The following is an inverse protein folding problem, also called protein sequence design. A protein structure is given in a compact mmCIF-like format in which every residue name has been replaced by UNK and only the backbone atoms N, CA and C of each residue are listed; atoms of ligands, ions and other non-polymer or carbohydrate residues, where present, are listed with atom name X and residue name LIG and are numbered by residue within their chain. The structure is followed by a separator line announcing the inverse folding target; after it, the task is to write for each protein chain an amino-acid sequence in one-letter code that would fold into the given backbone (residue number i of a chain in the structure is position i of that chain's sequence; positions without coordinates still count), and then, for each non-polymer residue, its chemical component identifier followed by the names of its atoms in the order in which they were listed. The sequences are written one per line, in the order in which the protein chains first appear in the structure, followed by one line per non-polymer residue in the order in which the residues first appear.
data_IF_198521474655
#
_entry.id   IF_198521474655
#
_cell.length_a   1.000
_cell.length_b   1.000
_cell.length_c   1.000
_cell.angle_alpha   90.00
_cell.angle_beta   90.00
_cell.angle_gamma   90.00
#
_symmetry.space_group_name_H-M   'P 1'
#
loop_
_entity.id
_entity.type
_entity.pdbx_description
1 polymer ?
#
# COMPACT_ATOMS: atom_id res chain seq x y z
N UNK A 1 -0.36 13.82 26.75
CA UNK A 1 0.34 14.80 26.84
C UNK A 1 1.78 13.38 27.11
N UNK A 2 2.64 12.84 26.41
CA UNK A 2 3.13 11.80 26.15
C UNK A 2 3.91 11.66 24.96
N UNK A 3 4.42 12.29 24.21
CA UNK A 3 5.16 12.06 22.94
C UNK A 3 6.01 11.11 22.94
N UNK A 4 6.22 10.44 22.15
CA UNK A 4 7.28 9.21 21.67
C UNK A 4 7.77 9.70 20.33
N UNK A 5 8.94 10.43 20.25
CA UNK A 5 9.71 10.79 19.38
C UNK A 5 10.38 8.95 18.91
N UNK A 6 10.04 8.17 17.50
CA UNK A 6 10.57 7.18 16.77
C UNK A 6 11.33 7.83 16.04
N UNK A 7 12.96 7.79 16.37
CA UNK A 7 13.73 8.49 15.32
C UNK A 7 13.51 7.60 13.85
N UNK A 8 12.95 8.12 12.89
CA UNK A 8 13.39 7.54 11.41
C UNK A 8 14.45 7.64 10.85
N UNK A 9 15.47 6.26 10.77
CA UNK A 9 16.85 6.83 10.21
C UNK A 9 16.58 6.74 9.29
N UNK A 10 16.09 8.08 8.17
CA UNK A 10 16.30 8.35 6.94
C UNK A 10 17.64 8.11 6.66
N UNK A 11 18.37 7.60 6.00
CA UNK A 11 19.48 7.06 5.41
C UNK A 11 19.01 8.05 4.19
N UNK A 12 19.29 8.98 4.21
CA UNK A 12 19.28 10.41 3.18
C UNK A 12 20.33 9.89 2.34
N UNK A 13 19.96 9.79 1.12
CA UNK A 13 20.50 9.38 -0.36
C UNK A 13 20.79 10.61 -0.74
N UNK A 14 21.61 11.14 -0.20
CA UNK A 14 22.39 12.33 -0.20
C UNK A 14 23.24 12.40 -1.56
N UNK A 15 23.66 12.08 -2.54
CA UNK A 15 24.62 12.05 -3.51
C UNK A 15 23.95 11.71 -5.14
N UNK A 16 23.75 12.58 -5.88
CA UNK A 16 23.89 13.52 -6.15
C UNK A 16 23.13 14.47 -7.44
N UNK A 17 22.32 15.29 -7.18
CA UNK A 17 21.51 16.01 -7.40
C UNK A 17 22.41 17.46 -7.13
N UNK A 18 23.45 17.84 -7.17
CA UNK A 18 23.71 19.24 -7.30
C UNK A 18 23.66 19.30 -8.79
N UNK A 19 22.67 20.46 -9.23
CA UNK A 19 22.82 20.92 -9.95
C UNK A 19 24.28 22.14 -10.15
N UNK A 20 25.45 21.70 -10.36
CA UNK A 20 26.45 22.39 -10.73
C UNK A 20 25.89 22.97 -11.66
N UNK A 21 25.81 24.32 -12.17
CA UNK A 21 25.88 25.01 -13.36
C UNK A 21 26.78 24.58 -14.22
N UNK A 22 26.59 23.93 -15.45
CA UNK A 22 27.54 23.33 -16.48
C UNK A 22 28.48 24.83 -16.73
N UNK A 23 29.63 24.67 -15.84
CA UNK A 23 30.76 25.18 -16.31
C UNK A 23 31.20 24.52 -17.27
N UNK A 24 31.52 24.94 -18.39
CA UNK A 24 32.04 24.50 -19.54
C UNK A 24 33.58 24.48 -18.79
N UNK A 25 34.02 23.56 -18.78
CA UNK A 25 34.94 22.93 -17.42
C UNK A 25 36.05 22.14 -18.66
N UNK A 26 37.20 22.67 -18.94
CA UNK A 26 37.79 21.80 -19.77
C UNK A 26 37.84 20.17 -19.59
N UNK A 27 38.11 19.87 -20.61
CA UNK A 27 38.29 18.61 -21.38
C UNK A 27 39.57 18.09 -20.55
N UNK A 28 39.08 17.27 -19.28
CA UNK A 28 40.64 16.91 -18.91
C UNK A 28 41.04 15.99 -19.72
N UNK A 29 41.74 16.11 -20.46
CA UNK A 29 42.56 14.60 -21.23
C UNK A 29 43.91 14.29 -20.25
N UNK A 30 44.06 13.16 -19.51
CA UNK A 30 45.27 12.81 -19.55
C UNK A 30 46.56 12.80 -20.26
N UNK A 31 47.47 13.42 -20.06
CA UNK A 31 48.64 13.68 -21.21
C UNK A 31 49.26 12.32 -21.60
N UNK A 32 48.42 11.22 -22.12
CA UNK A 32 49.02 10.04 -22.37
C UNK A 32 48.32 9.72 -24.27
N UNK A 33 48.67 11.32 -24.95
CA UNK A 33 47.88 10.90 -26.12
C UNK A 33 48.54 9.73 -27.10
N UNK A 34 48.19 8.90 -26.74
CA UNK A 34 48.91 7.37 -27.60
C UNK A 34 48.15 7.58 -29.07
N UNK A 35 48.72 7.53 -29.89
CA UNK A 35 48.56 7.28 -31.52
C UNK A 35 47.69 6.44 -31.88
N UNK A 36 46.30 6.25 -31.10
CA UNK A 36 45.58 5.59 -31.86
C UNK A 36 45.12 5.49 -32.63
N UNK A 37 44.46 4.50 -33.80
CA UNK A 37 44.16 4.91 -35.11
C UNK A 37 42.44 3.97 -34.95
N UNK A 38 42.12 4.78 -35.77
CA UNK A 38 40.33 4.48 -36.21
C UNK A 38 40.02 4.10 -37.38
N UNK A 39 39.90 3.35 -37.54
CA UNK A 39 39.68 2.18 -38.69
C UNK A 39 38.43 2.42 -39.16
N UNK A 40 37.69 2.30 -38.08
CA UNK A 40 35.73 2.08 -38.26
C UNK A 40 35.23 3.24 -37.66
N UNK A 41 34.56 4.19 -38.13
CA UNK A 41 33.39 4.76 -38.11
C UNK A 41 31.83 3.74 -37.69
N UNK A 42 31.37 2.88 -36.89
CA UNK A 42 30.35 2.16 -36.34
C UNK A 42 29.05 3.15 -36.13
N UNK A 43 28.28 3.00 -36.41
CA UNK A 43 27.10 3.72 -35.59
C UNK A 43 25.84 3.22 -35.90
N UNK A 44 25.33 3.31 -34.17
CA UNK A 44 25.08 2.03 -33.52
C UNK A 44 24.25 2.78 -31.88
N UNK A 45 23.52 1.84 -31.01
CA UNK A 45 23.13 2.75 -29.99
C UNK A 45 22.03 2.05 -29.46
N UNK A 46 22.53 1.53 -28.04
CA UNK A 46 21.38 0.50 -27.22
C UNK A 46 19.97 1.03 -27.46
N UNK A 47 18.58 0.72 -27.31
CA UNK A 47 17.30 0.80 -27.26
C UNK A 47 16.35 -0.35 -26.33
N UNK A 48 16.11 0.81 -25.54
CA UNK A 48 15.54 -0.77 -24.40
C UNK A 48 14.17 -0.34 -24.32
N UNK A 49 13.33 -1.71 -24.16
CA UNK A 49 11.74 -1.20 -23.74
C UNK A 49 11.80 -2.25 -22.62
N UNK A 50 11.08 -1.07 -21.80
CA UNK A 50 10.63 -2.04 -20.45
C UNK A 50 9.24 -2.35 -20.47
N UNK A 51 8.86 -3.44 -19.75
CA UNK A 51 7.80 -4.32 -19.99
C UNK A 51 7.33 -5.24 -17.76
N UNK A 52 5.97 -4.58 -17.44
CA UNK A 52 6.02 -5.08 -16.62
C UNK A 52 5.28 -6.23 -16.78
N UNK A 53 5.42 -7.49 -16.02
CA UNK A 53 5.47 -8.94 -15.98
C UNK A 53 4.93 -9.45 -14.82
N UNK A 54 3.66 -9.66 -14.84
CA UNK A 54 2.91 -10.30 -13.79
C UNK A 54 1.69 -9.99 -13.78
N UNK A 55 1.31 -10.04 -12.59
CA UNK A 55 -0.27 -9.02 -12.06
C UNK A 55 0.23 -7.76 -12.07
N UNK A 56 -0.87 -6.67 -12.20
CA UNK A 56 -0.75 -5.31 -11.89
C UNK A 56 -2.07 -4.56 -10.82
N UNK A 57 -2.80 -5.82 -10.61
CA UNK A 57 -3.61 -5.07 -9.55
C UNK A 57 -3.47 -5.92 -8.35
N UNK A 58 -3.56 -4.74 -7.18
CA UNK A 58 -3.15 -5.20 -6.13
C UNK A 58 -4.09 -4.64 -4.87
N UNK A 59 -4.31 -5.11 -3.42
CA UNK A 59 -5.05 -4.37 -2.74
C UNK A 59 -4.19 -3.50 -1.72
N UNK A 60 -5.22 -3.30 -0.47
CA UNK A 60 -4.63 -1.73 -0.07
C UNK A 60 -4.01 -2.56 1.28
N UNK A 61 -2.33 -2.29 1.52
CA UNK A 61 -1.56 -2.82 2.54
C UNK A 61 -0.83 -3.99 1.67
N UNK A 62 -1.08 -4.44 0.77
CA UNK A 62 -0.43 -5.37 0.21
C UNK A 62 1.27 -5.36 -0.15
N UNK A 63 2.02 -6.64 0.50
CA UNK A 63 3.57 -6.69 -0.14
C UNK A 63 3.71 -7.04 -1.31
N UNK A 64 4.54 -6.50 -2.66
CA UNK A 64 4.44 -6.96 -4.16
C UNK A 64 5.85 -6.76 -3.89
N UNK A 65 6.10 -7.54 -5.62
CA UNK A 65 7.57 -6.98 -6.05
C UNK A 65 6.83 -6.94 -7.51
N UNK A 66 7.48 -5.98 -8.33
CA UNK A 66 7.27 -5.57 -9.70
C UNK A 66 8.66 -5.98 -10.19
N UNK A 67 8.55 -7.38 -11.02
CA UNK A 67 9.16 -7.10 -11.99
C UNK A 67 8.85 -6.87 -13.60
N UNK A 68 10.79 -6.37 -13.98
CA UNK A 68 10.33 -5.16 -15.12
C UNK A 68 11.47 -5.32 -15.80
N UNK A 69 10.67 -6.21 -16.80
CA UNK A 69 11.64 -7.01 -18.04
C UNK A 69 11.96 -5.96 -19.11
N UNK A 70 13.42 -5.80 -19.08
CA UNK A 70 13.99 -5.12 -20.41
C UNK A 70 14.38 -5.55 -21.48
N UNK A 71 13.96 -4.70 -22.48
CA UNK A 71 14.62 -5.87 -23.79
C UNK A 71 15.54 -4.78 -24.59
N UNK A 72 16.27 -5.26 -25.30
CA UNK A 72 17.32 -4.17 -25.96
C UNK A 72 17.21 -4.54 -27.46
N UNK A 73 16.54 -3.37 -28.15
CA UNK A 73 15.70 -3.49 -29.79
C UNK A 73 17.35 -2.74 -30.49
N UNK A 74 18.26 -2.46 -29.45
CA UNK A 74 19.85 -1.50 -29.57
C UNK A 74 20.04 -2.59 -30.97
N UNK A 75 20.75 -1.57 -32.14
CA UNK A 75 21.07 -2.36 -33.53
C UNK A 75 22.27 -1.15 -34.16
N UNK A 76 23.01 -1.88 -34.78
CA UNK A 76 24.31 -1.42 -35.79
C UNK A 76 23.25 -0.92 -36.92
N UNK A 77 23.47 0.37 -37.42
CA UNK A 77 22.80 0.79 -38.88
C UNK A 77 23.63 1.51 -39.65
N UNK A 78 25.10 1.32 -39.15
CA UNK A 78 26.02 2.13 -40.24
C UNK A 78 27.34 1.21 -39.55
N UNK A 79 28.24 0.48 -41.20
CA UNK A 79 29.32 0.49 -40.52
C UNK A 79 30.49 1.62 -41.77
N UNK A 80 31.52 2.34 -41.46
CA UNK A 80 32.00 2.90 -42.62
C UNK A 80 33.24 2.78 -42.05
N UNK A 81 34.30 2.28 -43.49
CA UNK A 81 35.62 2.74 -43.02
C UNK A 81 36.37 4.42 -43.21
N UNK A 82 37.36 4.51 -41.58
CA UNK A 82 37.57 5.62 -41.41
C UNK A 82 39.11 5.78 -42.13
N UNK A 83 39.88 5.11 -41.79
CA UNK A 83 41.09 4.48 -42.56
C UNK A 83 41.16 4.02 -43.73
N UNK A 84 41.81 4.00 -44.86
CA UNK A 84 42.05 3.04 -45.50
C UNK A 84 43.03 2.62 -45.78
N UNK A 85 43.27 1.17 -45.55
CA UNK A 85 44.86 0.48 -45.44
C UNK A 85 45.51 0.46 -46.78
N UNK A 86 46.58 0.49 -47.14
CA UNK A 86 47.23 0.74 -48.03
C UNK A 86 48.45 -1.08 -47.85
N UNK A 87 47.90 -1.55 -49.30
CA UNK A 87 48.71 -2.78 -49.20
C UNK A 87 50.71 -2.60 -49.82
N UNK A 88 50.65 -1.49 -49.57
CA UNK A 88 52.29 -1.18 -49.96
C UNK A 88 52.73 -0.74 -48.59
N UNK A 89 52.14 -0.92 -47.58
CA UNK A 89 52.91 -0.51 -46.14
C UNK A 89 53.17 -1.64 -45.98
N UNK A 90 54.61 -1.82 -44.66
CA UNK A 90 55.25 -3.02 -44.18
C UNK A 90 54.14 -3.38 -43.32
N UNK A 91 53.75 -2.81 -42.60
CA UNK A 91 52.83 -3.11 -41.65
C UNK A 91 51.15 -3.65 -41.90
N UNK A 92 51.45 -3.78 -43.31
CA UNK A 92 49.84 -4.02 -43.79
C UNK A 92 48.79 -5.10 -43.14
N UNK A 93 49.61 -6.07 -42.46
CA UNK A 93 48.87 -7.05 -42.21
C UNK A 93 48.53 -7.07 -40.94
N UNK A 94 49.44 -6.51 -40.15
CA UNK A 94 49.31 -5.84 -38.68
C UNK A 94 47.83 -5.17 -38.22
N UNK A 95 47.77 -3.62 -39.64
CA UNK A 95 46.96 -3.22 -39.11
C UNK A 95 45.10 -3.78 -39.93
N UNK A 96 45.27 -4.50 -40.82
CA UNK A 96 43.83 -5.37 -41.28
C UNK A 96 43.71 -6.09 -39.71
N UNK A 97 44.97 -6.81 -39.19
CA UNK A 97 44.18 -7.40 -37.48
C UNK A 97 43.89 -6.18 -36.20
N UNK A 98 44.53 -5.37 -36.63
CA UNK A 98 43.96 -4.40 -35.47
C UNK A 98 42.67 -3.75 -35.94
N UNK A 99 42.38 -3.59 -37.32
CA UNK A 99 41.10 -2.90 -38.13
C UNK A 99 40.42 -4.02 -37.27
N UNK A 100 40.59 -5.13 -37.59
CA UNK A 100 39.57 -6.53 -37.18
C UNK A 100 39.31 -6.60 -35.55
N UNK A 101 39.97 -6.19 -35.09
CA UNK A 101 40.12 -5.67 -33.20
C UNK A 101 39.52 -4.96 -33.16
N UNK A 102 39.23 -3.99 -33.75
CA UNK A 102 38.78 -2.51 -33.50
C UNK A 102 37.10 -2.59 -33.78
N UNK A 103 36.92 -3.15 -34.82
CA UNK A 103 35.33 -3.59 -35.48
C UNK A 103 34.96 -4.62 -34.52
N UNK A 104 35.65 -5.66 -34.32
CA UNK A 104 34.76 -6.18 -33.30
C UNK A 104 34.01 -5.74 -31.62
N UNK A 105 35.08 -4.90 -31.35
CA UNK A 105 34.68 -3.76 -30.58
C UNK A 105 33.42 -3.09 -30.43
N UNK A 106 33.74 -2.48 -31.63
CA UNK A 106 32.66 -1.22 -32.02
C UNK A 106 31.52 -1.90 -32.45
N UNK A 107 31.44 -2.69 -32.84
CA UNK A 107 29.84 -3.49 -33.04
C UNK A 107 29.07 -3.41 -31.94
N UNK A 108 29.49 -3.51 -30.22
CA UNK A 108 29.55 -4.00 -29.25
C UNK A 108 28.51 -2.18 -29.03
N UNK A 109 28.62 -1.80 -29.86
CA UNK A 109 27.91 0.08 -29.76
C UNK A 109 26.16 -0.33 -29.03
N UNK A 110 25.72 -1.01 -29.67
CA UNK A 110 24.28 -1.37 -29.49
C UNK A 110 24.26 -2.08 -27.80
N UNK A 111 25.12 -2.74 -27.37
CA UNK A 111 24.95 -2.94 -25.40
C UNK A 111 24.74 -2.19 -24.85
N UNK A 112 23.51 -1.83 -23.72
CA UNK A 112 23.38 -1.43 -22.56
C UNK A 112 24.41 -2.13 -21.55
N UNK A 113 25.07 -1.37 -21.00
CA UNK A 113 26.18 -1.78 -19.48
C UNK A 113 26.19 -0.72 -18.46
N UNK A 114 26.38 -1.26 -17.48
CA UNK A 114 25.81 -1.09 -15.82
C UNK A 114 24.61 -0.15 -16.54
N UNK A 115 23.43 -0.50 -16.73
CA UNK A 115 22.29 -0.53 -16.38
C UNK A 115 21.71 -0.27 -14.97
N UNK A 116 21.49 1.08 -14.61
CA UNK A 116 20.85 1.66 -13.67
C UNK A 116 19.17 1.86 -14.14
N UNK A 117 18.46 1.34 -13.13
CA UNK A 117 16.93 0.99 -13.16
C UNK A 117 16.60 2.25 -12.14
N UNK A 118 16.08 3.35 -11.87
CA UNK A 118 15.59 4.02 -11.10
C UNK A 118 13.74 3.83 -10.86
N UNK A 119 13.39 3.15 -10.09
CA UNK A 119 11.60 3.75 -10.03
C UNK A 119 11.07 4.80 -8.92
N UNK A 120 10.32 5.61 -9.99
CA UNK A 120 9.75 6.72 -9.22
C UNK A 120 8.26 6.86 -8.87
N UNK A 121 7.61 6.42 -7.65
CA UNK A 121 6.11 6.62 -7.51
C UNK A 121 5.38 7.92 -7.51
N UNK A 122 5.89 8.67 -7.78
CA UNK A 122 5.75 9.95 -7.44
C UNK A 122 3.98 10.60 -7.39
N UNK A 123 3.29 10.69 -6.66
CA UNK A 123 1.98 10.64 -6.49
C UNK A 123 1.17 9.49 -6.51
N UNK A 124 1.51 8.24 -6.66
CA UNK A 124 0.80 6.98 -6.11
C UNK A 124 1.08 6.45 -5.10
N UNK A 125 0.27 5.98 -4.58
CA UNK A 125 0.15 5.54 -2.57
C UNK A 125 0.65 4.01 -2.46
N UNK A 126 2.36 4.26 -3.04
CA UNK A 126 2.86 3.04 -3.29
C UNK A 126 4.41 3.10 -2.57
N UNK A 127 4.62 2.52 -1.48
CA UNK A 127 6.10 2.70 -1.29
C UNK A 127 7.13 1.77 -1.83
N UNK A 128 7.91 2.24 -2.91
CA UNK A 128 9.35 1.37 -3.30
C UNK A 128 9.98 1.25 -2.09
N UNK A 129 10.27 -0.44 -1.80
CA UNK A 129 11.34 -0.53 -0.91
C UNK A 129 12.91 -0.34 -1.49
N UNK A 130 12.77 -0.37 -2.18
CA UNK A 130 14.35 -0.52 -2.90
C UNK A 130 14.25 0.27 -4.82
N UNK A 131 14.13 1.47 -4.28
CA UNK A 131 13.98 2.61 -5.86
C UNK A 131 15.00 2.30 -6.64
N UNK A 132 16.11 1.65 -6.23
CA UNK A 132 17.55 1.49 -7.85
C UNK A 132 17.80 -0.14 -8.04
N UNK A 133 17.97 -0.51 -9.65
CA UNK A 133 18.41 -1.80 -9.61
C UNK A 133 19.22 -1.95 -10.66
N UNK A 134 20.50 -2.30 -10.34
CA UNK A 134 21.20 -2.30 -11.53
C UNK A 134 21.32 -3.66 -12.17
N UNK A 135 21.93 -3.96 -13.70
CA UNK A 135 21.83 -4.76 -14.39
C UNK A 135 23.49 -4.96 -15.15
N UNK A 136 23.73 -5.49 -15.22
CA UNK A 136 24.98 -5.59 -15.30
C UNK A 136 25.22 -5.25 -16.94
N UNK A 137 24.59 -5.84 -17.97
CA UNK A 137 25.00 -5.93 -19.21
C UNK A 137 23.30 -6.42 -19.94
N UNK A 138 23.07 -5.54 -21.02
CA UNK A 138 21.97 -6.08 -21.87
C UNK A 138 22.35 -5.74 -23.42
N UNK A 139 22.97 -7.18 -23.99
CA UNK A 139 23.24 -7.15 -25.30
C UNK A 139 22.15 -6.85 -26.52
N UNK A 140 22.45 -6.45 -27.51
CA UNK A 140 21.49 -6.10 -28.62
C UNK A 140 20.55 -7.66 -29.07
N UNK A 141 19.20 -7.43 -28.58
CA UNK A 141 18.41 -8.92 -28.65
C UNK A 141 18.06 -9.64 -27.40
N UNK A 142 18.52 -9.30 -26.59
CA UNK A 142 18.87 -9.42 -25.14
C UNK A 142 17.85 -9.25 -24.12
N UNK A 143 17.66 -10.00 -23.10
CA UNK A 143 17.31 -9.25 -22.08
C UNK A 143 17.47 -9.09 -20.23
N UNK A 144 17.05 -7.79 -19.69
CA UNK A 144 17.16 -7.85 -18.17
C UNK A 144 16.32 -7.70 -17.67
N UNK A 145 15.93 -7.87 -16.31
CA UNK A 145 15.16 -7.94 -15.38
C UNK A 145 15.48 -7.29 -14.29
N UNK A 146 15.08 -6.17 -13.78
CA UNK A 146 14.94 -5.60 -12.62
C UNK A 146 13.80 -5.64 -11.48
N UNK A 147 13.86 -5.70 -10.00
CA UNK A 147 12.91 -6.47 -9.19
C UNK A 147 12.81 -5.23 -8.33
N UNK A 148 11.74 -4.65 -8.30
CA UNK A 148 11.18 -3.48 -7.09
C UNK A 148 10.27 -4.00 -6.27
N UNK A 149 10.56 -4.56 -4.98
CA UNK A 149 9.64 -4.79 -4.01
C UNK A 149 8.85 -3.86 -3.52
N UNK A 150 7.43 -4.10 -3.24
CA UNK A 150 7.11 -2.72 -2.94
C UNK A 150 5.99 -2.24 -2.40
N UNK A 151 5.36 -2.06 -1.63
CA UNK A 151 3.98 -1.86 -0.42
C UNK A 151 3.00 -0.91 -0.57
N UNK A 152 1.66 -1.57 -1.23
CA UNK A 152 0.60 -0.59 -1.61
C UNK A 152 0.18 0.08 -0.17
N UNK A 153 -0.07 1.45 -0.23
CA UNK A 153 -0.88 2.13 1.41
C UNK A 153 -1.42 1.70 1.65
N UNK A 154 -1.88 1.59 3.01
CA UNK A 154 -3.43 0.80 4.01
C UNK A 154 -4.29 1.61 3.64
N UNK A 155 -4.79 2.65 3.26
CA UNK A 155 -5.13 4.16 3.26
C UNK A 155 -5.25 4.40 1.48
N UNK A 156 -4.72 3.52 0.72
CA UNK A 156 -4.49 3.97 -0.79
C UNK A 156 -5.49 4.01 -1.39
N UNK A 157 -5.97 5.32 -2.08
CA UNK A 157 -7.72 5.29 -2.96
C UNK A 157 -7.35 4.08 -4.04
N UNK A 158 -8.35 3.43 -4.54
CA UNK A 158 -8.55 2.86 -5.38
C UNK A 158 -8.37 3.55 -6.69
N UNK A 159 -7.88 2.79 -7.60
CA UNK A 159 -7.64 3.99 -8.94
C UNK A 159 -6.70 3.10 -9.98
N UNK A 160 -6.10 3.97 -10.89
CA UNK A 160 -4.67 3.23 -12.03
C UNK A 160 -3.91 4.47 -11.56
N UNK A 161 -2.69 3.98 -11.35
CA UNK A 161 -1.42 4.72 -10.65
C UNK A 161 -0.54 4.28 -11.93
N UNK A 162 0.77 5.75 -12.18
CA UNK A 162 1.36 5.46 -13.33
C UNK A 162 2.77 5.56 -12.53
N UNK A 163 3.91 4.97 -12.57
CA UNK A 163 4.87 5.07 -12.30
C UNK A 163 5.81 5.13 -13.32
N UNK A 164 6.79 6.19 -13.16
CA UNK A 164 7.64 6.57 -13.83
C UNK A 164 9.07 5.77 -13.97
N UNK A 165 9.81 5.70 -14.36
CA UNK A 165 11.35 4.93 -14.43
C UNK A 165 12.11 5.67 -15.38
N UNK A 166 13.59 5.63 -14.79
CA UNK A 166 14.25 6.48 -15.75
C UNK A 166 15.18 5.05 -15.20
N UNK A 167 15.89 4.79 -16.64
CA UNK A 167 17.03 3.76 -16.86
C UNK A 167 18.59 5.07 -17.44
N UNK A 168 19.61 4.84 -16.89
CA UNK A 168 20.21 5.34 -17.28
C UNK A 168 21.48 4.02 -17.61
N UNK A 169 22.33 3.84 -18.63
CA UNK A 169 23.16 2.83 -19.01
C UNK A 169 24.36 3.85 -19.55
N UNK A 170 25.34 3.24 -19.85
CA UNK A 170 26.59 3.42 -20.32
C UNK A 170 26.67 2.54 -21.57
N UNK A 171 27.26 3.63 -22.66
CA UNK A 171 27.77 2.58 -24.16
C UNK A 171 28.84 3.29 -24.68
N UNK A 172 29.27 2.36 -25.73
CA UNK A 172 30.42 2.57 -26.57
C UNK A 172 29.81 3.75 -27.49
N UNK A 173 31.07 5.05 -27.20
CA UNK A 173 31.01 6.11 -28.56
C UNK A 173 31.73 5.75 -29.71
N UNK A 174 32.93 5.64 -28.78
CA UNK A 174 33.65 5.39 -29.86
C UNK A 174 35.14 4.08 -29.23
N UNK A 175 35.59 3.90 -30.46
CA UNK A 175 36.65 2.66 -29.68
C UNK A 175 37.84 3.19 -31.55
N UNK A 176 39.26 3.00 -30.63
CA UNK A 176 40.39 2.99 -31.16
C UNK A 176 41.44 2.23 -30.85
N UNK A 177 42.57 1.58 -31.87
CA UNK A 177 43.40 0.45 -31.15
C UNK A 177 44.64 1.13 -31.48
N UNK A 178 45.70 0.56 -30.59
CA UNK A 178 47.16 0.93 -31.03
C UNK A 178 47.63 -0.50 -30.51
N UNK A 179 49.14 -0.45 -31.04
CA UNK A 179 49.66 -1.76 -29.99
C UNK A 179 50.53 -2.57 -31.59
N UNK A 180 50.16 -3.86 -30.89
CA UNK A 180 50.44 -5.06 -32.00
C UNK A 180 49.97 -5.68 -31.81
N UNK A 181 49.69 -6.18 -33.15
CA UNK A 181 48.27 -7.39 -33.18
C UNK A 181 48.12 -8.72 -31.45
N UNK A 182 49.49 -9.16 -31.51
CA UNK A 182 49.33 -10.25 -30.06
C UNK A 182 48.80 -9.32 -29.12
N UNK A 183 49.45 -7.92 -29.01
CA UNK A 183 48.76 -7.22 -27.76
C UNK A 183 48.40 -5.96 -28.26
N UNK A 184 47.37 -5.79 -28.66
CA UNK A 184 46.35 -4.61 -28.95
C UNK A 184 45.91 -3.55 -27.45
N UNK A 185 46.36 -2.50 -27.93
CA UNK A 185 45.97 -1.40 -26.57
C UNK A 185 44.34 -0.68 -27.12
N UNK A 186 43.37 -1.07 -26.52
CA UNK A 186 41.90 -0.73 -27.01
C UNK A 186 41.88 0.51 -26.42
N UNK A 187 41.52 1.83 -26.71
CA UNK A 187 41.26 3.45 -25.99
C UNK A 187 39.63 2.61 -26.12
N UNK A 188 38.79 3.19 -25.32
CA UNK A 188 37.70 3.25 -25.07
C UNK A 188 37.23 4.65 -25.01
N UNK A 189 36.08 5.16 -25.47
CA UNK A 189 35.23 6.15 -25.68
C UNK A 189 33.49 5.91 -24.82
N UNK A 190 33.78 5.80 -23.77
CA UNK A 190 31.88 5.39 -23.40
C UNK A 190 31.03 6.82 -23.47
N UNK A 191 29.93 6.66 -23.24
CA UNK A 191 29.01 7.80 -22.92
C UNK A 191 27.69 7.43 -22.42
N UNK A 192 27.06 8.08 -21.39
CA UNK A 192 25.58 7.96 -21.29
C UNK A 192 24.27 7.88 -21.68
N UNK A 193 23.78 6.67 -21.63
CA UNK A 193 22.20 7.15 -22.35
C UNK A 193 21.45 7.00 -21.43
N UNK A 194 20.13 8.12 -21.71
CA UNK A 194 18.89 7.74 -20.92
C UNK A 194 17.68 7.84 -21.19
N UNK A 195 17.12 6.72 -20.68
CA UNK A 195 15.34 6.32 -21.55
C UNK A 195 14.64 6.53 -20.11
N UNK A 196 12.97 6.98 -20.44
CA UNK A 196 12.40 6.94 -19.41
C UNK A 196 11.15 6.11 -19.48
N UNK A 197 11.16 5.46 -18.65
CA UNK A 197 10.00 4.42 -19.19
C UNK A 197 8.86 4.73 -18.17
N UNK A 198 7.44 4.09 -18.40
CA UNK A 198 6.15 4.25 -17.92
C UNK A 198 5.62 2.89 -18.17
N UNK A 199 5.33 2.55 -16.27
CA UNK A 199 4.48 1.09 -16.01
C UNK A 199 3.21 1.95 -15.37
N UNK A 200 2.25 1.18 -15.10
CA UNK A 200 0.80 1.37 -15.07
C UNK A 200 0.83 0.00 -14.02
N UNK A 201 0.17 0.33 -12.56
CA UNK A 201 -0.63 -0.57 -11.97
C UNK A 201 -1.89 0.21 -11.15
N UNK A 202 -2.90 -1.05 -11.15
CA UNK A 202 -4.19 -0.58 -10.33
C UNK A 202 -4.58 -1.09 -8.64
N UNK A 203 -4.70 -0.14 -8.06
CA UNK A 203 -5.22 -0.44 -7.04
C UNK A 203 -6.40 -0.99 -7.01
N UNK A 204 -7.13 -1.85 -6.64
CA UNK A 204 -8.30 -2.76 -6.56
C UNK A 204 -9.02 -1.49 -5.88
N UNK A 205 -10.69 -1.93 -6.27
CA UNK A 205 -12.06 -1.47 -4.95
C UNK A 205 -11.43 -2.24 -3.93
N UNK A 206 -12.12 -1.91 -2.97
CA UNK A 206 -12.16 -3.02 -1.91
C UNK A 206 -13.50 -2.30 -0.88
N UNK A 207 -14.28 -3.17 -0.78
CA UNK A 207 -15.01 -2.64 0.75
C UNK A 207 -13.96 -2.59 2.70
N UNK A 208 -14.67 -1.58 2.63
CA UNK A 208 -14.22 -1.73 4.00
C UNK A 208 -14.62 -0.64 5.15
N UNK A 209 -14.77 -1.18 6.49
CA UNK A 209 -15.89 -0.83 7.47
C UNK A 209 -15.46 -0.54 8.67
N UNK A 210 -15.38 0.82 8.98
CA UNK A 210 -15.80 1.51 10.05
C UNK A 210 -16.88 1.24 11.07
N UNK A 211 -16.79 1.27 12.54
CA UNK A 211 -17.86 1.69 13.60
C UNK A 211 -17.59 3.47 13.76
N UNK A 212 -19.06 3.95 13.86
CA UNK A 212 -19.33 5.64 13.64
C UNK A 212 -20.25 5.93 15.01
N UNK A 213 -20.50 5.03 15.47
CA UNK A 213 -21.58 4.98 16.79
C UNK A 213 -21.74 3.75 17.17
N UNK A 214 -22.16 3.55 18.81
CA UNK A 214 -22.16 2.61 19.60
C UNK A 214 -23.13 3.22 20.87
N UNK A 215 -24.43 2.62 20.47
CA UNK A 215 -25.37 3.05 21.95
C UNK A 215 -25.42 1.43 22.32
N UNK A 216 -25.55 1.76 24.25
CA UNK A 216 -25.63 0.70 25.00
C UNK A 216 -26.75 0.97 26.60
N UNK A 217 -27.65 0.17 26.54
CA UNK A 217 -28.47 0.25 27.48
C UNK A 217 -28.14 -0.74 28.66
N UNK A 218 -27.04 -1.44 28.44
CA UNK A 218 -26.83 -2.81 29.12
C UNK A 218 -26.69 -2.17 31.07
N UNK A 219 -26.89 -3.14 31.81
CA UNK A 219 -26.83 -2.99 33.30
C UNK A 219 -26.38 -4.44 33.80
N UNK A 220 -25.43 -4.29 35.27
CA UNK A 220 -25.09 -5.35 35.60
C UNK A 220 -26.28 -5.97 36.04
N UNK A 221 -25.40 -7.47 35.45
CA UNK A 221 -26.95 -8.81 35.90
C UNK A 221 -28.07 -8.41 35.02
N UNK A 222 -28.51 -7.59 33.91
CA UNK A 222 -29.40 -7.50 32.85
C UNK A 222 -29.36 -7.91 31.41
N UNK A 223 -30.26 -7.88 31.06
CA UNK A 223 -30.37 -7.89 29.97
C UNK A 223 -30.60 -6.23 28.89
N UNK A 224 -30.07 -6.23 27.98
CA UNK A 224 -30.10 -5.02 27.07
C UNK A 224 -29.70 -5.00 25.80
N UNK A 225 -29.90 -4.13 24.81
CA UNK A 225 -29.09 -3.69 23.64
C UNK A 225 -28.09 -3.48 23.10
N UNK A 226 -26.94 -3.89 22.81
CA UNK A 226 -26.35 -2.85 21.83
C UNK A 226 -26.03 -2.93 20.32
N UNK A 227 -26.13 -1.59 19.92
CA UNK A 227 -26.67 -1.27 19.07
C UNK A 227 -25.21 -0.34 18.40
N UNK A 228 -24.63 -1.14 17.41
CA UNK A 228 -23.38 -0.74 16.30
C UNK A 228 -23.78 -0.56 15.28
N UNK A 229 -23.37 0.78 15.07
CA UNK A 229 -23.45 1.41 13.42
C UNK A 229 -22.24 1.52 12.48
N UNK A 230 -22.43 0.83 11.91
CA UNK A 230 -21.12 0.40 10.87
C UNK A 230 -21.16 1.04 9.56
N UNK A 231 -20.10 1.99 8.85
CA UNK A 231 -19.87 2.54 7.81
C UNK A 231 -19.36 2.16 6.56
N UNK A 232 -20.00 1.97 5.67
CA UNK A 232 -18.65 1.18 4.84
C UNK A 232 -18.09 2.69 4.13
N UNK A 233 -16.67 2.49 4.53
CA UNK A 233 -15.56 3.56 4.22
C UNK A 233 -14.75 2.95 2.71
N UNK A 234 -14.70 2.21 2.39
CA UNK A 234 -14.40 1.28 1.31
C UNK A 234 -15.46 2.32 -0.39
N UNK A 235 -14.50 1.94 -1.15
CA UNK A 235 -15.76 2.56 -2.87
C UNK A 235 -15.98 0.96 -3.72
N UNK A 236 -15.97 0.02 -2.58
CA UNK A 236 -17.22 -1.54 -3.26
C UNK A 236 -18.51 -1.22 -2.41
N UNK A 237 -18.93 -2.09 -3.20
CA UNK A 237 -20.71 -2.10 -2.47
C UNK A 237 -20.18 -3.89 -1.87
N UNK A 238 -20.91 -3.81 -0.95
CA UNK A 238 -20.82 -5.17 -0.09
C UNK A 238 -22.42 -5.26 0.04
N UNK A 239 -22.04 -6.70 -0.16
CA UNK A 239 -23.91 -7.28 -0.23
C UNK A 239 -23.57 -8.98 0.75
N UNK A 240 -24.68 -8.96 0.95
CA UNK A 240 -25.08 -10.42 2.08
C UNK A 240 -24.40 -9.76 3.79
N UNK A 241 -24.11 -8.60 4.19
CA UNK A 241 -23.24 -8.31 5.38
C UNK A 241 -24.33 -8.86 6.31
N UNK A 242 -23.14 -9.30 7.21
CA UNK A 242 -23.74 -9.99 8.72
C UNK A 242 -22.95 -9.60 9.65
N UNK A 243 -23.05 -8.50 10.27
CA UNK A 243 -22.49 -7.87 11.41
C UNK A 243 -22.11 -8.95 12.63
N UNK A 244 -20.94 -8.82 13.18
CA UNK A 244 -20.98 -10.23 14.31
C UNK A 244 -20.14 -9.88 15.60
N UNK A 245 -20.41 -9.67 16.69
CA UNK A 245 -20.03 -9.04 18.39
C UNK A 245 -19.55 -10.32 18.75
N UNK A 246 -18.05 -10.29 19.16
CA UNK A 246 -18.06 -11.33 20.07
C UNK A 246 -18.00 -11.61 21.25
N UNK A 247 -17.99 -12.81 21.71
CA UNK A 247 -18.98 -13.00 23.12
C UNK A 247 -17.31 -13.07 24.06
N UNK A 248 -17.04 -12.34 24.86
CA UNK A 248 -16.30 -11.62 25.71
C UNK A 248 -17.19 -11.66 27.30
N UNK A 249 -16.63 -12.08 28.31
CA UNK A 249 -16.91 -12.10 29.85
C UNK A 249 -16.70 -10.04 30.27
N UNK A 250 -17.28 -9.53 30.69
CA UNK A 250 -18.79 -10.27 31.52
C UNK A 250 -20.41 -10.75 30.32
N UNK A 251 -19.96 -10.06 28.85
CA UNK A 251 -21.06 -10.42 28.37
C UNK A 251 -21.07 -11.81 27.82
N UNK A 252 -22.59 -12.21 27.77
CA UNK A 252 -23.36 -13.68 26.90
C UNK A 252 -24.28 -12.68 25.83
N UNK A 253 -23.89 -12.88 24.46
CA UNK A 253 -24.53 -12.74 23.16
C UNK A 253 -25.50 -13.28 23.20
N UNK A 254 -26.91 -12.99 23.58
CA UNK A 254 -28.25 -13.88 23.07
C UNK A 254 -28.25 -14.09 21.81
N UNK A 255 -28.32 -12.65 20.91
CA UNK A 255 -27.90 -12.51 19.64
C UNK A 255 -27.01 -12.09 18.95
N UNK A 256 -25.62 -12.79 18.81
CA UNK A 256 -24.09 -12.40 18.42
C UNK A 256 -24.12 -12.03 16.73
N UNK A 257 -25.20 -12.21 15.95
CA UNK A 257 -25.22 -11.43 14.43
C UNK A 257 -26.42 -11.14 13.97
N UNK A 258 -26.21 -9.91 13.31
CA UNK A 258 -27.53 -9.65 12.56
C UNK A 258 -26.90 -8.98 11.03
N UNK A 259 -28.22 -9.63 10.51
CA UNK A 259 -28.10 -9.48 8.84
C UNK A 259 -28.24 -8.35 8.44
N UNK A 260 -27.43 -7.34 7.51
CA UNK A 260 -27.63 -5.86 7.19
C UNK A 260 -28.19 -6.03 5.80
N UNK A 261 -28.10 -6.77 4.98
CA UNK A 261 -28.04 -6.84 3.46
C UNK A 261 -27.11 -6.42 3.12
N UNK A 262 -27.21 -5.01 2.13
CA UNK A 262 -26.33 -4.42 1.13
C UNK A 262 -26.01 -3.11 1.93
N UNK A 263 -24.81 -2.59 1.86
CA UNK A 263 -24.24 -1.07 2.35
C UNK A 263 -23.54 -0.62 1.33
N UNK A 264 -24.03 0.16 0.75
CA UNK A 264 -23.17 0.52 -0.21
C UNK A 264 -22.17 1.77 0.26
N UNK A 265 -20.88 2.20 -0.78
CA UNK A 265 -20.27 3.45 -0.08
C UNK A 265 -20.30 4.06 0.11
N UNK A 266 -20.04 4.82 1.35
CA UNK A 266 -20.50 5.97 2.53
C UNK A 266 -21.54 5.77 3.28
N UNK A 267 -22.48 4.73 2.66
CA UNK A 267 -23.50 4.33 3.68
C UNK A 267 -23.32 3.63 4.99
N UNK A 268 -24.35 4.04 6.21
CA UNK A 268 -23.98 3.80 7.43
C UNK A 268 -25.44 3.08 7.61
N UNK A 269 -24.99 1.98 8.40
CA UNK A 269 -26.12 0.67 9.37
C UNK A 269 -26.24 -0.07 10.41
N UNK A 270 -27.29 0.47 11.52
CA UNK A 270 -27.13 -0.17 12.53
C UNK A 270 -27.72 -1.14 13.28
N UNK A 271 -26.40 -2.47 13.58
CA UNK A 271 -27.09 -3.98 14.37
C UNK A 271 -27.24 -3.68 15.34
N UNK A 272 -28.25 -4.21 15.74
CA UNK A 272 -29.23 -4.19 17.45
C UNK A 272 -28.48 -5.81 17.67
N UNK A 273 -27.50 -5.85 18.47
CA UNK A 273 -27.43 -7.11 19.65
C UNK A 273 -27.70 -7.33 20.54
N UNK A 274 -28.92 -8.28 20.72
CA UNK A 274 -29.37 -8.50 22.35
C UNK A 274 -28.17 -9.11 23.63
N UNK A 275 -27.39 -8.74 24.24
CA UNK A 275 -26.55 -9.08 24.94
C UNK A 275 -27.09 -9.10 26.60
N UNK A 276 -26.36 -10.15 27.30
CA UNK A 276 -26.24 -10.05 28.69
C UNK A 276 -25.43 -9.94 29.55
N UNK A 277 -25.19 -9.27 30.62
CA UNK A 277 -23.99 -8.84 31.69
C UNK A 277 -24.52 -9.77 32.51
N UNK A 278 -23.06 -10.12 33.19
CA UNK A 278 -23.05 -11.25 34.39
C UNK A 278 -23.50 -10.23 35.94
N UNK A 279 -24.02 -11.13 36.79
CA UNK A 279 -24.45 -10.09 38.33
C UNK A 279 -23.25 -9.93 38.77
N UNK A 280 -21.73 -10.42 38.54
CA UNK A 280 -20.16 -9.73 38.83
C UNK A 280 -20.18 -8.92 37.93
N UNK A 281 -20.27 -8.42 36.97
CA UNK A 281 -19.85 -7.11 36.25
C UNK A 281 -19.51 -6.09 37.46
N UNK A 282 -18.70 -5.33 36.83
CA UNK A 282 -18.62 -4.04 37.18
C UNK A 282 -18.95 -3.00 36.48
N UNK A 283 -19.63 -1.71 36.88
CA UNK A 283 -20.27 -0.67 35.91
C UNK A 283 -18.55 0.06 35.63
N UNK A 284 -18.36 -0.55 34.38
CA UNK A 284 -17.63 0.44 33.52
C UNK A 284 -17.63 0.16 32.57
N UNK A 285 -17.00 0.70 31.28
CA UNK A 285 -16.67 0.62 29.75
C UNK A 285 -15.85 -0.63 29.93
N UNK A 286 -16.31 -0.95 28.39
CA UNK A 286 -15.15 -2.44 28.60
C UNK A 286 -15.02 -2.75 27.01
N UNK A 287 -13.89 -2.67 26.57
CA UNK A 287 -13.96 -3.31 25.36
C UNK A 287 -13.51 -4.43 24.74
N UNK A 288 -14.62 -4.68 23.32
CA UNK A 288 -15.28 -5.71 22.50
C UNK A 288 -15.09 -5.59 21.48
N UNK A 289 -14.37 -6.98 20.73
CA UNK A 289 -14.34 -6.81 19.09
C UNK A 289 -15.19 -7.57 18.10
N UNK A 290 -15.55 -6.38 17.39
CA UNK A 290 -16.61 -6.48 16.46
C UNK A 290 -16.37 -6.94 14.60
N UNK A 291 -17.00 -7.05 13.91
CA UNK A 291 -16.49 -7.54 12.69
C UNK A 291 -17.56 -7.83 12.04
N UNK A 292 -17.60 -7.80 10.19
CA UNK A 292 -18.35 -7.85 9.38
C UNK A 292 -18.21 -9.21 8.52
N UNK A 293 -18.70 -9.88 8.61
CA UNK A 293 -18.93 -11.01 6.78
C UNK A 293 -19.55 -10.72 5.84
N UNK A 294 -18.88 -10.32 4.91
CA UNK A 294 -19.43 -9.97 3.82
C UNK A 294 -19.51 -10.79 2.34
N UNK A 295 -19.99 -10.08 1.18
CA UNK A 295 -19.52 -10.84 0.08
C UNK A 295 -19.09 -8.96 -1.03
N UNK A 296 -17.99 -9.46 -1.55
CA UNK A 296 -17.41 -8.06 -2.84
C UNK A 296 -18.29 -8.23 -3.62
N UNK A 297 -17.66 -7.19 -4.22
CA UNK A 297 -18.04 -6.90 -6.05
C UNK A 297 -18.20 -8.41 -6.99
N UNK A 298 -17.33 -8.99 -6.59
CA UNK A 298 -16.73 -10.23 -7.51
C UNK A 298 -17.53 -11.70 -6.84
N UNK A 299 -18.52 -11.42 -5.33
CA UNK A 299 -19.49 -12.73 -5.14
C UNK A 299 -18.63 -13.12 -3.93
N UNK A 300 -17.08 -13.26 -3.53
CA UNK A 300 -16.18 -13.85 -2.65
C UNK A 300 -16.71 -13.31 -0.95
N UNK A 301 -16.84 -13.91 -0.68
CA UNK A 301 -17.17 -14.40 1.09
C UNK A 301 -15.71 -13.70 1.68
N UNK A 302 -16.12 -12.54 2.19
CA UNK A 302 -14.59 -11.35 2.66
C UNK A 302 -15.55 -11.56 4.34
N UNK A 303 -14.44 -10.74 4.97
CA UNK A 303 -14.05 -10.61 6.59
C UNK A 303 -13.84 -9.39 6.74
N UNK A 304 -14.39 -8.40 7.37
CA UNK A 304 -13.64 -7.17 7.34
C UNK A 304 -12.12 -7.38 8.83
N UNK A 305 -11.43 -6.64 8.80
CA UNK A 305 -10.64 -6.49 9.66
C UNK A 305 -11.61 -6.31 11.35
N UNK A 306 -11.25 -6.69 12.45
CA UNK A 306 -11.35 -6.65 13.69
C UNK A 306 -11.44 -5.11 14.47
N UNK A 307 -13.11 -4.42 14.26
CA UNK A 307 -12.92 -3.44 14.74
C UNK A 307 -13.12 -3.37 16.35
N UNK A 308 -12.58 -2.32 17.43
CA UNK A 308 -12.79 -2.08 18.75
C UNK A 308 -14.05 -1.60 19.29
N UNK A 309 -14.86 -1.71 20.03
CA UNK A 309 -15.60 -0.64 20.42
C UNK A 309 -16.06 -0.84 21.66
N UNK A 310 -16.43 0.24 22.40
CA UNK A 310 -16.69 0.52 24.01
C UNK A 310 -18.18 0.58 23.98
N UNK A 311 -18.05 -0.83 25.23
CA UNK A 311 -19.34 -0.82 25.59
C UNK A 311 -19.48 -0.54 27.07
N UNK A 312 -20.60 0.44 27.46
CA UNK A 312 -20.73 0.95 28.52
C UNK A 312 -21.65 0.11 29.56
N UNK A 313 -21.43 -0.10 31.25
CA UNK A 313 -22.10 -1.13 31.55
C UNK A 313 -22.59 -0.20 32.52
N UNK A 314 -24.20 0.12 33.06
CA UNK A 314 -24.67 1.10 33.94
C UNK A 314 -24.58 0.49 35.13
N UNK A 315 -24.74 0.57 36.47
CA UNK A 315 -25.19 0.19 37.33
C UNK A 315 -26.68 -0.93 37.59
N UNK A 316 -26.61 -1.70 38.54
CA UNK A 316 -27.76 -2.16 38.18
C UNK A 316 -29.53 -1.23 39.27
N UNK A 317 -29.75 -0.58 38.27
CA UNK A 317 -31.01 0.35 39.22
C UNK A 317 -31.57 -0.66 41.03
N UNK A 318 -31.80 -0.17 41.60
CA UNK A 318 -32.31 -1.22 42.60
C UNK A 318 -33.96 -1.16 42.48
N UNK A 319 -34.69 -1.91 42.49
CA UNK A 319 -35.90 -2.32 42.08
C UNK A 319 -36.69 -1.21 43.57
N UNK A 320 -36.11 -0.40 44.47
CA UNK A 320 -36.98 0.38 45.38
C UNK A 320 -36.55 1.93 44.51
N UNK A 321 -36.12 2.15 44.06
CA UNK A 321 -35.75 3.32 43.23
C UNK A 321 -36.51 3.68 42.41
N UNK A 322 -36.80 2.39 41.40
CA UNK A 322 -37.63 2.51 40.10
C UNK A 322 -39.48 2.88 40.96
N UNK A 323 -39.35 2.10 41.94
CA UNK A 323 -40.59 2.04 42.90
C UNK A 323 -40.43 3.65 42.69
N UNK A 324 -39.99 4.62 43.91
CA UNK A 324 -39.49 5.69 44.02
C UNK A 324 -40.15 7.04 43.21
N UNK A 325 -39.33 6.73 41.88
CA UNK A 325 -39.35 7.51 40.90
C UNK A 325 -41.31 7.50 40.25
N UNK A 326 -41.91 6.44 40.07
CA UNK A 326 -43.60 6.49 39.50
C UNK A 326 -44.32 7.18 41.10
N UNK A 327 -44.20 8.15 41.27
CA UNK A 327 -45.17 8.44 42.64
C UNK A 327 -46.25 8.02 42.30
N UNK A 328 -47.18 7.71 41.72
CA UNK A 328 -48.65 7.11 41.31
C UNK A 328 -48.84 6.10 42.50
N UNK A 329 -47.93 5.43 42.38
CA UNK A 329 -48.17 4.29 43.93
C UNK A 329 -48.67 4.96 44.92
N UNK A 330 -47.74 5.64 45.06
CA UNK A 330 -48.18 6.62 46.52
C UNK A 330 -49.37 7.73 47.01
N UNK A 331 -50.01 7.94 45.30
CA UNK A 331 -51.17 8.09 45.33
C UNK A 331 -52.07 7.29 45.58
N UNK A 332 -51.98 5.84 44.84
CA UNK A 332 -52.91 4.51 44.88
C UNK A 332 -53.02 4.24 46.41
N UNK A 333 -51.56 3.99 46.95
CA UNK A 333 -51.54 3.53 48.46
C UNK A 333 -52.42 4.46 49.15
N UNK A 334 -52.08 5.77 49.43
CA UNK A 334 -52.65 6.84 50.09
C UNK A 334 -54.54 6.76 49.88
N UNK A 335 -55.30 6.25 48.57
CA UNK A 335 -56.22 6.38 48.28
C UNK A 335 -56.28 5.02 49.03
N UNK A 336 -56.13 3.53 49.13
CA UNK A 336 -56.60 2.57 49.57
C UNK A 336 -56.96 2.56 50.70
N UNK A 337 -55.58 3.23 51.37
CA UNK A 337 -55.34 3.77 53.23
C UNK A 337 -56.60 4.32 53.50
N UNK A 338 -57.21 5.50 52.91
CA UNK A 338 -58.36 6.02 53.25
C UNK A 338 -59.73 5.27 52.91
N UNK A 339 -59.60 4.86 51.85
CA UNK A 339 -60.54 3.82 51.80
C UNK A 339 -60.87 2.67 52.81
N UNK A 340 -59.86 2.17 53.21
CA UNK A 340 -59.38 0.92 54.51
C UNK A 340 -59.95 1.52 55.93
N UNK A 341 -59.61 3.14 56.06
CA UNK A 341 -60.40 4.06 57.52
C UNK A 341 -61.00 4.37 57.49
N UNK A 342 -61.00 4.72 56.45
CA UNK A 342 -63.53 4.93 56.17
C UNK A 342 -64.17 3.96 56.28
N UNK A 343 -63.55 2.13 56.18
CA UNK A 343 -64.31 0.86 56.39
C UNK A 343 -64.68 0.61 57.73
N UNK A 344 -62.89 0.83 58.33
CA UNK A 344 -63.13 0.87 59.96
C UNK A 344 -63.67 1.99 60.86
N UNK A 345 -63.89 3.15 60.24
CA UNK A 345 -64.55 4.13 60.73
C UNK A 345 -66.42 3.77 60.77
N UNK A 346 -66.36 3.44 59.59
CA UNK A 346 -67.80 2.84 59.18
C UNK A 346 -68.23 2.38 60.64
N UNK A 347 -67.08 0.97 60.59
CA UNK A 347 -67.87 0.18 61.79
C UNK A 347 -67.94 0.48 63.19
N UNK A 348 -67.12 1.27 63.56
CA UNK A 348 -66.91 2.16 64.75
C UNK A 348 -68.17 3.11 64.82
N UNK A 349 -68.57 3.50 64.15
CA UNK A 349 -69.86 4.58 64.26
C UNK A 349 -71.07 3.79 64.07
N UNK A 350 -71.55 2.48 63.48
CA UNK A 350 -72.23 1.98 63.67
C UNK A 350 -72.37 0.46 64.93
N UNK A 351 -71.69 0.89 66.33
CA UNK A 351 -71.53 0.35 67.30
C UNK A 351 -71.72 1.14 68.50
N UNK A 352 -72.19 2.72 68.05
CA UNK A 352 -72.88 3.72 68.51
C UNK A 352 -74.18 4.05 68.69
N UNK A 353 -74.49 4.14 67.54
CA UNK A 353 -76.20 4.07 67.49
C UNK A 353 -77.02 3.10 67.71
N UNK A 354 -76.82 1.84 68.54
CA UNK A 354 -77.74 0.86 69.03
C UNK A 354 -77.40 0.46 70.20
N UNK A 355 -77.47 1.07 71.13
CA UNK A 355 -77.65 1.55 72.39
C UNK A 355 -78.79 2.48 73.10
#
# INVERSE_FOLDING_TARGET
MRTKIVAIIAIVATALLLAVPVAVGSEYIPESYTRSTNYYDVTGEPYLIATLVGDCEFYRGEDAVLEITFQNYGAIYRIKGDKYLNSNEENYDDEIILAATELATEIEKSCANHVDVVLFADGAPVDVIVGVQEIESIGAGETGTARFPIRIDDDAPAGTYRLRMETCYDHIRNVQVSGTPDKPNINYWNTTGVESHTIVIVVTKESDFEVTDVASDLQVGGTGFLNVTYKNTGEETATDVIARVSDMLPFNAISNQEHLGTIVPGESVTAHFRVSTDRSAVPKMYSISTGIRFKDGDGDIRISDPMQIGVSVAPKVPFSEKLLANRWWIVAAALLLAVLVGLLAGERGRKRSGG
#
